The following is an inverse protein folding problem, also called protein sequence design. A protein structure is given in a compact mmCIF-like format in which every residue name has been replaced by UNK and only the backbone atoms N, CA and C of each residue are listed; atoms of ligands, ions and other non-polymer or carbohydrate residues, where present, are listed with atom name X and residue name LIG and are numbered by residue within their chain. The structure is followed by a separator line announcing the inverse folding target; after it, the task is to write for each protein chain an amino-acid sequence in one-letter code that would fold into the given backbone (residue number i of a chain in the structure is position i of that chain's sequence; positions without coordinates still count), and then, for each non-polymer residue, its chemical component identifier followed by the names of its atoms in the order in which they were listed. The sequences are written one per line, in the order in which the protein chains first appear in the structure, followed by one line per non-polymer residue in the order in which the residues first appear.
data_IF_265771314692
#
_entry.id   IF_265771314692
#
_cell.length_a   1.000
_cell.length_b   1.000
_cell.length_c   1.000
_cell.angle_alpha   90.00
_cell.angle_beta   90.00
_cell.angle_gamma   90.00
#
_symmetry.space_group_name_H-M   'P 1'
#
loop_
_entity.id
_entity.type
_entity.pdbx_description
1 polymer ?
#
# COMPACT_ATOMS: atom_id res chain seq x y z
N UNK A 1 11.37 -0.04 14.95
CA UNK A 1 11.65 -1.00 13.34
C UNK A 1 10.51 -2.14 14.06
N UNK A 2 9.63 -2.92 13.22
CA UNK A 2 9.58 -3.97 12.83
C UNK A 2 9.41 -4.50 11.76
N UNK A 3 9.91 -5.78 11.75
CA UNK A 3 10.27 -6.71 10.85
C UNK A 3 8.65 -7.41 10.32
N UNK A 4 8.58 -7.24 9.56
CA UNK A 4 7.35 -8.04 8.52
C UNK A 4 7.78 -9.43 7.46
N UNK A 5 7.28 -10.35 8.04
CA UNK A 5 7.74 -11.54 6.95
C UNK A 5 6.84 -11.81 5.76
N UNK A 6 6.79 -12.35 4.94
CA UNK A 6 5.88 -12.52 3.39
C UNK A 6 6.75 -13.65 3.10
N UNK A 7 6.08 -15.16 2.63
CA UNK A 7 6.42 -16.13 1.89
C UNK A 7 5.88 -16.43 0.77
N UNK A 8 6.30 -16.14 -0.33
CA UNK A 8 6.16 -16.31 -1.68
C UNK A 8 7.07 -17.25 -2.25
N UNK A 9 6.28 -18.09 -3.36
CA UNK A 9 7.17 -19.36 -3.67
C UNK A 9 7.70 -20.07 -3.03
N UNK A 10 7.70 -20.35 -1.88
CA UNK A 10 8.50 -21.23 -0.93
C UNK A 10 9.41 -19.98 -0.17
N UNK A 11 10.03 -19.17 -0.57
CA UNK A 11 11.13 -17.57 -0.29
C UNK A 11 10.21 -16.74 0.93
N UNK A 12 10.98 -16.74 1.84
CA UNK A 12 10.78 -15.92 2.85
C UNK A 12 11.49 -14.60 2.67
N UNK A 13 10.18 -13.39 2.73
CA UNK A 13 11.01 -12.13 2.17
C UNK A 13 10.48 -11.28 3.76
N UNK A 14 11.67 -10.98 4.19
CA UNK A 14 11.92 -10.20 5.47
C UNK A 14 12.27 -8.19 5.29
N UNK A 15 12.00 -7.75 5.78
CA UNK A 15 11.24 -6.85 5.32
C UNK A 15 11.66 -6.09 6.75
N UNK A 16 12.52 -4.88 7.36
CA UNK A 16 12.08 -3.95 8.67
C UNK A 16 11.81 -3.10 7.97
N UNK A 17 10.44 -2.12 8.61
CA UNK A 17 9.81 -1.32 8.79
C UNK A 17 9.79 -0.69 10.11
N UNK A 18 9.69 0.84 9.87
CA UNK A 18 8.90 1.43 10.99
C UNK A 18 7.73 1.10 11.62
N UNK A 19 7.40 1.15 13.07
CA UNK A 19 6.22 0.37 13.19
C UNK A 19 5.08 0.75 13.10
N UNK A 20 4.68 1.63 12.88
CA UNK A 20 3.25 2.26 12.18
C UNK A 20 2.92 1.73 11.16
N UNK A 21 4.59 1.89 10.27
CA UNK A 21 3.77 1.73 8.82
C UNK A 21 3.60 0.24 8.96
N UNK A 22 4.56 -0.45 9.66
CA UNK A 22 4.50 -1.87 9.37
C UNK A 22 2.82 -2.44 10.07
N UNK A 23 2.38 -1.50 10.95
CA UNK A 23 1.19 -1.89 11.20
C UNK A 23 -0.43 -1.91 10.66
N UNK A 24 0.37 -0.58 9.59
CA UNK A 24 -0.56 -0.53 8.95
C UNK A 24 -0.48 -1.34 7.51
N UNK A 25 0.57 -1.77 6.98
CA UNK A 25 1.05 -2.54 6.26
C UNK A 25 0.07 -3.75 6.78
N UNK A 26 0.40 -4.14 7.50
CA UNK A 26 0.06 -5.65 8.11
C UNK A 26 -1.84 -5.57 7.88
N UNK A 27 -2.13 -4.24 8.49
CA UNK A 27 -3.64 -4.63 7.59
C UNK A 27 -4.33 -4.56 6.61
N UNK A 28 -3.33 -3.76 6.11
CA UNK A 28 -3.74 -3.54 4.47
C UNK A 28 -3.67 -5.01 3.87
N UNK A 29 -2.33 -5.51 4.04
CA UNK A 29 -2.37 -7.22 3.19
C UNK A 29 -3.04 -8.21 4.16
N UNK A 30 -3.94 -8.03 5.10
CA UNK A 30 -5.28 -8.76 5.77
C UNK A 30 -6.45 -8.11 5.07
N UNK A 31 -6.79 -7.00 4.82
CA UNK A 31 -8.16 -6.70 3.99
C UNK A 31 -7.69 -7.41 2.48
N UNK A 32 -6.42 -7.50 1.85
CA UNK A 32 -5.68 -8.05 0.94
C UNK A 32 -5.89 -9.14 0.50
N UNK A 33 -5.97 -9.65 1.48
CA UNK A 33 -6.15 -11.58 1.96
C UNK A 33 -4.49 -11.90 1.78
N UNK A 34 -3.42 -10.95 1.92
CA UNK A 34 -2.49 -11.64 1.58
C UNK A 34 -1.92 -12.28 3.03
N UNK A 35 -1.51 -13.10 3.02
CA UNK A 35 -1.19 -14.40 4.94
C UNK A 35 0.12 -13.63 4.77
N UNK A 36 0.55 -13.28 6.32
CA UNK A 36 2.24 -12.80 6.42
C UNK A 36 2.75 -14.37 6.80
N UNK A 37 1.90 -15.47 7.65
CA UNK A 37 2.41 -16.31 8.01
C UNK A 37 2.34 -17.78 6.77
N UNK A 38 1.86 -17.54 5.97
CA UNK A 38 2.07 -18.75 5.09
C UNK A 38 2.46 -17.93 3.24
N UNK A 39 2.33 -19.19 3.22
CA UNK A 39 2.49 -19.11 1.55
C UNK A 39 1.66 -18.17 0.38
N UNK A 40 2.28 -17.05 -0.20
CA UNK A 40 1.51 -16.24 -0.95
C UNK A 40 1.61 -16.72 -2.29
N UNK A 41 0.49 -16.48 -3.44
CA UNK A 41 0.90 -17.00 -4.85
C UNK A 41 1.38 -15.94 -5.08
N UNK A 42 1.97 -15.31 -6.21
CA UNK A 42 2.63 -14.28 -6.77
C UNK A 42 1.76 -13.21 -7.47
N UNK A 43 0.64 -14.11 -7.76
CA UNK A 43 -0.34 -13.32 -8.57
C UNK A 43 -1.26 -11.99 -7.74
N UNK A 44 -1.05 -13.08 -6.51
CA UNK A 44 -1.99 -11.93 -5.65
C UNK A 44 -0.90 -10.33 -4.91
N UNK A 45 -0.04 -10.83 -4.76
CA UNK A 45 1.17 -10.09 -4.49
C UNK A 45 1.47 -9.14 -5.74
N UNK A 46 1.02 -9.24 -7.06
CA UNK A 46 1.42 -8.55 -8.21
C UNK A 46 -0.28 -7.42 -8.26
N UNK A 47 -1.04 -8.05 -7.78
CA UNK A 47 -2.65 -7.70 -8.24
C UNK A 47 -2.59 -6.60 -6.73
N UNK A 48 -2.32 -6.41 -5.82
CA UNK A 48 -1.86 -5.66 -4.70
C UNK A 48 -1.26 -4.61 -4.88
N UNK A 49 0.55 -4.93 -5.60
CA UNK A 49 0.91 -4.20 -5.74
C UNK A 49 0.29 -3.01 -7.00
N UNK A 50 -0.10 -3.12 -8.22
CA UNK A 50 -0.70 -2.58 -9.25
C UNK A 50 -1.48 -1.47 -8.69
N UNK A 51 -2.85 -2.55 -7.63
CA UNK A 51 -3.40 -1.96 -6.76
C UNK A 51 -3.05 -0.27 -6.11
N UNK A 52 -2.18 -0.56 -5.63
CA UNK A 52 -1.50 -0.12 -4.36
C UNK A 52 -0.68 1.58 -5.32
N UNK A 53 -0.32 0.96 -6.46
CA UNK A 53 0.27 1.85 -7.70
C UNK A 53 -1.06 3.11 -8.30
N UNK A 54 -1.98 1.83 -8.87
CA UNK A 54 -3.26 3.15 -9.23
C UNK A 54 -4.28 3.95 -8.38
N UNK A 55 -4.28 3.07 -6.96
CA UNK A 55 -4.80 4.25 -6.07
C UNK A 55 -3.94 5.43 -5.47
N UNK A 56 -2.67 5.53 -5.49
CA UNK A 56 -1.42 6.19 -5.72
C UNK A 56 -1.80 7.35 -6.73
N UNK A 57 -1.92 7.33 -7.76
CA UNK A 57 -1.71 7.71 -8.47
C UNK A 57 -3.20 8.52 -8.54
N UNK A 58 -4.24 8.20 -8.68
CA UNK A 58 -5.86 8.84 -8.49
C UNK A 58 -5.73 10.13 -7.01
N UNK A 59 -4.47 9.61 -6.17
CA UNK A 59 -4.73 10.31 -4.49
C UNK A 59 -3.77 11.60 -5.06
N UNK A 60 -2.65 11.45 -6.06
CA UNK A 60 -2.27 12.54 -6.36
C UNK A 60 -3.25 13.42 -8.07
N UNK A 61 -4.15 12.84 -8.55
CA UNK A 61 -4.71 13.51 -9.36
C UNK A 61 -6.14 14.27 -8.08
N UNK A 62 -6.19 13.39 -7.39
CA UNK A 62 -7.49 14.27 -6.39
C UNK A 62 -6.61 15.46 -5.78
N UNK A 63 -5.60 15.42 -5.64
CA UNK A 63 -5.20 16.83 -4.49
C UNK A 63 -4.79 17.84 -5.49
N UNK A 64 -4.39 17.08 -6.87
CA UNK A 64 -4.13 18.03 -7.33
C UNK A 64 -5.78 19.19 -7.87
N UNK A 65 -6.80 18.64 -7.94
CA UNK A 65 -8.04 19.35 -8.68
C UNK A 65 -7.80 20.03 -7.03
N UNK A 66 -8.10 19.18 -5.51
CA UNK A 66 -8.18 19.87 -4.49
C UNK A 66 -7.66 21.45 -4.70
N UNK A 67 -6.51 21.58 -5.01
CA UNK A 67 -5.34 22.58 -4.83
C UNK A 67 -5.68 23.46 -6.07
N UNK A 68 -6.63 23.34 -7.14
CA UNK A 68 -7.09 24.02 -8.67
C UNK A 68 -8.08 24.99 -7.25
N UNK A 69 -9.31 23.95 -7.09
CA UNK A 69 -9.70 24.47 -6.88
C UNK A 69 -10.08 25.76 -5.31
N UNK A 70 -9.21 25.36 -4.43
CA UNK A 70 -8.62 25.92 -3.51
C UNK A 70 -7.88 27.54 -4.08
N UNK A 71 -7.51 27.19 -4.63
CA UNK A 71 -6.99 28.83 -5.91
C UNK A 71 -7.56 29.69 -6.38
N UNK A 72 -8.67 28.89 -6.92
CA UNK A 72 -9.68 29.61 -7.59
C UNK A 72 -10.79 30.65 -6.21
N UNK A 73 -10.86 29.49 -5.59
CA UNK A 73 -11.63 29.89 -4.62
C UNK A 73 -11.35 31.07 -3.66
N UNK A 74 -10.18 31.55 -3.54
CA UNK A 74 -9.20 32.31 -3.20
C UNK A 74 -9.16 33.75 -3.71
N UNK A 75 -9.08 33.74 -4.91
CA UNK A 75 -8.91 34.89 -6.20
C UNK A 75 -10.42 35.27 -6.29
N UNK A 76 -11.71 35.01 -5.08
CA UNK A 76 -12.60 35.32 -5.61
C UNK A 76 -12.93 36.31 -4.23
#
# INVERSE_FOLDING_TARGET
MKKVSIMIDGKVFDIDLEDKFAEFLMEDLKLNKISLNKENKKIDILRLYLKTLRDNFNIQEHLEIAMIKLKEKNNQ
#
